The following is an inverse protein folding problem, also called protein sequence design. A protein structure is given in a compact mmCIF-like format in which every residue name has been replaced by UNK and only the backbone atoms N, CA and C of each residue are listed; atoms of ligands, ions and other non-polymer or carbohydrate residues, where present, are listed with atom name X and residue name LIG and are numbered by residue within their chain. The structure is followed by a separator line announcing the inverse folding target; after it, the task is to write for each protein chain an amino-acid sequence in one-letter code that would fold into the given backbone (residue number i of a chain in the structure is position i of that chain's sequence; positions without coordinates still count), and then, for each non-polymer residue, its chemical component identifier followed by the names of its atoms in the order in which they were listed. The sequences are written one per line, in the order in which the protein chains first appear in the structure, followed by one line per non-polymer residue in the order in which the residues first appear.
data_IF_299698991885
#
_entry.id   IF_299698991885
#
_cell.length_a   1.000
_cell.length_b   1.000
_cell.length_c   1.000
_cell.angle_alpha   90.00
_cell.angle_beta   90.00
_cell.angle_gamma   90.00
#
_symmetry.space_group_name_H-M   'P 1'
#
loop_
_entity.id
_entity.type
_entity.pdbx_description
1 polymer ?
#
# COMPACT_ATOMS: atom_id res chain seq x y z
N UNK A 1 -0.27 6.02 22.68
CA UNK A 1 0.79 6.18 21.79
C UNK A 1 -0.04 5.52 21.26
N UNK A 2 0.60 5.69 20.52
CA UNK A 2 0.19 5.50 19.36
C UNK A 2 1.20 4.03 19.35
N UNK A 3 0.47 2.80 18.64
CA UNK A 3 1.69 2.63 18.27
C UNK A 3 2.01 2.27 16.91
N UNK A 4 3.56 2.30 17.00
CA UNK A 4 3.90 2.77 15.43
C UNK A 4 3.62 1.35 14.63
N UNK A 5 2.20 1.79 13.76
CA UNK A 5 1.97 0.81 12.73
C UNK A 5 3.26 0.71 11.25
N UNK A 6 3.68 -0.58 10.79
CA UNK A 6 4.70 -0.35 9.73
C UNK A 6 4.01 0.07 8.48
N UNK A 7 4.49 0.61 7.44
CA UNK A 7 4.52 0.69 6.12
C UNK A 7 3.17 0.22 5.69
N UNK A 8 4.02 -1.51 5.79
CA UNK A 8 3.20 -2.68 5.26
C UNK A 8 1.62 -2.92 5.95
N UNK A 9 1.73 -2.51 7.29
CA UNK A 9 0.50 -2.63 7.40
C UNK A 9 -0.70 -1.45 7.24
N UNK A 10 0.14 -0.15 7.20
CA UNK A 10 -0.53 0.70 6.54
C UNK A 10 -1.14 0.22 5.14
N UNK A 11 -0.39 -0.02 4.44
CA UNK A 11 -1.28 -0.83 2.61
C UNK A 11 -1.69 -1.75 2.97
N UNK A 12 -1.87 -2.55 4.18
CA UNK A 12 -2.92 -3.56 3.93
C UNK A 12 -4.20 -3.56 4.22
N UNK A 13 -3.94 -2.17 5.46
CA UNK A 13 -5.01 -1.37 6.14
C UNK A 13 -6.14 -1.04 4.79
N UNK A 14 -5.14 -0.53 4.14
CA UNK A 14 -5.82 0.59 2.53
C UNK A 14 -6.17 -0.30 1.73
N UNK A 15 -5.84 -1.93 1.90
CA UNK A 15 -6.41 -2.27 0.74
C UNK A 15 -5.57 -2.75 -0.68
N UNK A 16 -4.11 -1.73 -0.32
CA UNK A 16 -3.86 -1.98 -1.20
C UNK A 16 -2.44 -3.21 -1.58
N UNK A 17 -2.28 -3.61 -0.41
CA UNK A 17 -1.58 -5.27 0.16
C UNK A 17 -2.50 -6.50 0.68
N UNK A 18 -2.26 -7.12 0.20
CA UNK A 18 -2.95 -8.26 0.76
C UNK A 18 -2.33 -8.31 2.32
N UNK A 19 -3.68 -9.53 2.68
CA UNK A 19 -2.77 -10.02 3.83
C UNK A 19 -3.26 -11.38 3.98
N UNK A 20 -2.52 -12.53 4.79
CA UNK A 20 -1.04 -11.65 4.70
C UNK A 20 -0.44 -11.22 3.59
N UNK A 21 0.47 -10.75 3.91
CA UNK A 21 1.61 -10.02 3.04
C UNK A 21 2.48 -11.28 2.41
N UNK A 22 2.35 -11.09 0.94
CA UNK A 22 2.74 -12.15 -0.13
C UNK A 22 4.43 -11.74 -0.34
N UNK A 23 4.67 -10.87 0.55
CA UNK A 23 6.41 -9.83 0.14
C UNK A 23 7.45 -10.86 0.88
N UNK A 24 8.33 -10.97 0.06
CA UNK A 24 9.71 -10.78 0.67
C UNK A 24 10.29 -10.43 2.06
N UNK A 25 10.65 -10.80 2.79
CA UNK A 25 11.41 -9.84 4.14
C UNK A 25 11.97 -8.71 3.39
N UNK A 26 12.85 -9.25 2.44
CA UNK A 26 13.36 -7.79 2.01
C UNK A 26 12.82 -6.73 1.32
N UNK A 27 11.41 -7.41 0.38
CA UNK A 27 10.61 -6.28 0.01
C UNK A 27 9.61 -5.65 1.20
N UNK A 28 9.21 -6.26 2.00
CA UNK A 28 8.80 -5.60 3.34
C UNK A 28 9.60 -4.85 3.86
N UNK A 29 11.23 -4.64 3.86
CA UNK A 29 12.17 -4.05 4.90
C UNK A 29 12.34 -2.74 3.80
N UNK A 30 11.94 -2.68 2.33
CA UNK A 30 12.07 -1.76 1.61
C UNK A 30 10.79 -1.27 1.89
N UNK A 31 9.15 -1.27 1.70
CA UNK A 31 8.51 -0.44 1.69
C UNK A 31 8.51 0.11 3.29
N UNK A 32 8.54 -0.95 4.24
CA UNK A 32 8.94 -0.46 5.44
C UNK A 32 9.86 1.08 6.05
N UNK A 33 11.17 1.15 4.92
CA UNK A 33 12.00 2.16 4.92
C UNK A 33 11.11 3.34 4.06
N UNK A 34 10.16 3.47 3.48
CA UNK A 34 9.62 4.57 2.45
C UNK A 34 9.26 5.90 3.59
N UNK A 35 9.41 7.02 3.27
CA UNK A 35 8.69 8.12 3.93
C UNK A 35 6.68 7.92 4.31
N UNK A 36 6.99 7.53 5.58
CA UNK A 36 5.19 7.93 6.06
C UNK A 36 4.97 9.20 4.98
N UNK A 37 5.19 9.84 4.15
CA UNK A 37 4.67 10.88 3.65
C UNK A 37 4.28 9.99 2.29
N UNK A 38 5.11 9.42 1.71
CA UNK A 38 5.16 8.40 0.75
C UNK A 38 3.75 7.69 0.68
N UNK A 39 3.92 7.08 1.56
CA UNK A 39 2.56 5.81 2.26
C UNK A 39 1.93 6.43 2.14
N UNK A 40 1.34 7.77 3.18
CA UNK A 40 0.47 8.31 3.04
C UNK A 40 -0.49 8.71 2.06
N UNK A 41 0.56 9.28 1.43
CA UNK A 41 -0.09 9.28 -0.66
C UNK A 41 -0.46 8.67 -1.17
N UNK A 42 0.04 7.13 -0.97
CA UNK A 42 -0.62 6.45 -1.84
C UNK A 42 -1.96 5.99 -1.58
N UNK A 43 -1.98 5.97 -0.17
CA UNK A 43 -3.38 5.71 0.83
C UNK A 43 -4.42 6.96 0.21
N UNK A 44 -3.89 8.00 0.48
CA UNK A 44 -4.93 9.06 -0.19
C UNK A 44 -5.39 8.72 -1.62
N UNK A 45 -4.58 8.65 -2.58
CA UNK A 45 -4.50 8.18 -3.93
C UNK A 45 -5.75 6.94 -4.25
N UNK A 46 -5.45 6.32 -3.54
CA UNK A 46 -6.17 4.81 -3.92
C UNK A 46 -7.71 5.12 -2.82
N UNK A 47 -7.88 5.73 -1.97
CA UNK A 47 -8.92 6.49 -1.79
C UNK A 47 -9.91 6.95 -2.53
N UNK A 48 -9.27 8.16 -3.23
CA UNK A 48 -9.74 8.79 -3.91
C UNK A 48 -10.00 8.30 -5.37
N UNK A 49 -9.54 7.51 -5.59
CA UNK A 49 -9.63 6.90 -7.15
C UNK A 49 -10.35 5.13 -7.39
N UNK A 50 -10.27 5.01 -5.95
CA UNK A 50 -11.04 3.66 -5.72
C UNK A 50 -10.51 2.19 -6.70
N UNK A 51 -11.24 1.38 -6.53
CA UNK A 51 -10.07 -0.14 -7.01
C UNK A 51 -10.74 -0.33 -7.93
N UNK A 52 -11.90 0.31 -8.68
CA UNK A 52 -12.26 0.39 -9.77
C UNK A 52 -11.33 0.98 -11.04
N UNK A 53 -10.84 2.07 -10.49
CA UNK A 53 -10.07 3.05 -11.25
C UNK A 53 -8.12 2.18 -11.66
N UNK A 54 -7.98 1.83 -10.66
CA UNK A 54 -6.77 0.65 -10.63
C UNK A 54 -7.15 -0.36 -11.36
N UNK A 55 -8.00 -1.23 -11.10
CA UNK A 55 -7.96 -1.94 -12.26
C UNK A 55 -8.24 -2.22 -13.49
N UNK A 56 -9.43 -1.08 -13.71
CA UNK A 56 -9.07 -0.48 -15.35
C UNK A 56 -8.03 -0.36 -15.95
N UNK A 57 -6.98 0.62 -15.03
CA UNK A 57 -5.75 0.75 -15.69
C UNK A 57 -4.96 -0.43 -15.82
N UNK A 58 -4.88 -1.39 -14.68
CA UNK A 58 -3.84 -2.58 -15.11
C UNK A 58 -4.56 -3.20 -16.06
N UNK A 59 -5.73 -3.67 -15.97
CA UNK A 59 -5.96 -3.84 -17.63
C UNK A 59 -6.20 -3.35 -18.87
N UNK A 60 -5.67 -2.02 -19.05
CA UNK A 60 -5.12 -1.84 -20.67
C UNK A 60 -4.10 -1.94 -20.42
N UNK A 61 -2.98 -1.82 -19.48
CA UNK A 61 -1.38 -1.93 -19.40
C UNK A 61 -1.21 -3.32 -19.79
N UNK A 62 -1.91 -4.35 -19.22
CA UNK A 62 -1.98 -5.73 -19.57
C UNK A 62 -2.16 -6.09 -20.90
#
# INVERSE_FOLDING_TARGET
MSKDITNVQKLQAANILPTPSRLSPSDEELINNLDPTEVDALVDVKAQLGDDFIQRNTSLIL
#
